data_IF_759688642658
#
_entry.id   IF_759688642658
#
_cell.length_a   1.000
_cell.length_b   1.000
_cell.length_c   1.000
_cell.angle_alpha   90.00
_cell.angle_beta   90.00
_cell.angle_gamma   90.00
#
_symmetry.space_group_name_H-M   'P 1'
#
loop_
_entity.id
_entity.type
_entity.pdbx_description
1 polymer ?
#
# COMPACT_ATOMS: atom_id res chain seq x y z
N UNK A 1 25.35 21.24 -5.08
CA UNK A 1 23.95 21.23 -5.42
C UNK A 1 23.79 21.89 -4.74
N UNK A 2 22.76 22.81 -4.85
CA UNK A 2 21.49 23.41 -3.78
C UNK A 2 20.86 22.46 -3.06
N UNK A 3 20.73 22.91 -1.82
CA UNK A 3 19.21 21.77 -1.31
C UNK A 3 18.32 22.41 -1.84
N UNK A 4 18.14 23.19 -2.30
CA UNK A 4 16.05 23.67 -2.82
C UNK A 4 16.43 23.30 -4.20
N UNK A 5 17.48 22.77 -5.09
CA UNK A 5 17.57 22.04 -6.35
C UNK A 5 17.59 20.56 -5.95
N UNK A 6 18.00 19.89 -5.07
CA UNK A 6 17.92 18.98 -4.63
C UNK A 6 16.36 18.26 -4.59
N UNK A 7 15.84 19.03 -3.71
CA UNK A 7 13.86 19.30 -2.90
C UNK A 7 13.46 18.86 -4.82
N UNK A 8 13.79 19.83 -5.28
CA UNK A 8 12.58 20.25 -6.58
C UNK A 8 12.69 19.09 -7.65
N UNK A 9 14.06 18.61 -7.70
CA UNK A 9 14.24 18.11 -8.60
C UNK A 9 13.86 16.21 -8.28
N UNK A 10 13.08 16.14 -6.80
CA UNK A 10 13.27 14.89 -6.18
C UNK A 10 11.59 14.24 -6.76
N UNK A 11 11.77 13.10 -7.53
CA UNK A 11 11.15 12.14 -7.49
C UNK A 11 10.40 11.24 -6.53
N UNK A 12 9.53 12.06 -5.47
CA UNK A 12 8.58 10.86 -4.87
C UNK A 12 8.13 9.40 -5.06
N UNK A 13 7.84 9.35 -6.74
CA UNK A 13 7.27 8.25 -7.08
C UNK A 13 7.89 7.48 -7.50
N UNK A 14 9.01 7.05 -7.25
CA UNK A 14 10.16 6.21 -8.03
C UNK A 14 9.36 4.85 -7.23
N UNK A 15 9.68 3.85 -8.25
CA UNK A 15 9.41 2.01 -8.44
C UNK A 15 10.26 1.38 -7.78
N UNK A 16 10.05 0.41 -7.47
CA UNK A 16 10.89 -0.42 -6.92
C UNK A 16 10.36 -2.21 -7.19
N UNK A 17 11.24 -3.14 -7.11
CA UNK A 17 10.54 -4.12 -7.83
C UNK A 17 10.99 -4.92 -6.31
N UNK A 18 9.87 -5.55 -6.31
CA UNK A 18 10.20 -6.65 -4.37
C UNK A 18 9.70 -7.77 -5.23
N UNK A 19 10.37 -9.22 -4.40
CA UNK A 19 10.08 -10.77 -4.83
C UNK A 19 9.25 -11.36 -3.98
N UNK A 20 8.37 -11.63 -4.44
CA UNK A 20 7.32 -12.50 -3.43
C UNK A 20 7.88 -13.89 -2.34
N UNK A 21 7.25 -14.40 -1.37
CA UNK A 21 7.70 -14.66 -0.90
C UNK A 21 6.37 -16.21 -0.26
N UNK A 22 6.80 -17.30 0.25
CA UNK A 22 5.96 -18.23 0.53
C UNK A 22 4.88 -18.86 -0.67
N UNK A 23 4.49 -18.67 -1.06
CA UNK A 23 3.18 -19.66 -1.76
C UNK A 23 3.41 -18.90 -3.31
N UNK A 24 3.99 -17.45 -3.08
CA UNK A 24 3.83 -16.61 -4.40
C UNK A 24 5.28 -16.32 -4.46
N UNK A 25 6.40 -17.04 -4.51
CA UNK A 25 8.00 -17.30 -4.48
C UNK A 25 7.96 -17.43 -6.20
N UNK A 26 8.48 -16.36 -6.22
CA UNK A 26 9.65 -16.54 -7.77
C UNK A 26 8.18 -15.28 -8.17
N UNK A 27 7.64 -15.29 -8.34
CA UNK A 27 6.93 -14.01 -8.74
C UNK A 27 7.36 -12.27 -8.14
N UNK A 28 7.69 -11.64 -9.08
CA UNK A 28 8.08 -10.37 -8.85
C UNK A 28 6.86 -9.37 -9.30
N UNK A 29 7.25 -7.97 -8.18
CA UNK A 29 6.02 -7.07 -8.60
C UNK A 29 6.58 -5.64 -8.56
N UNK A 30 6.08 -4.54 -9.33
CA UNK A 30 6.74 -3.68 -8.96
C UNK A 30 5.66 -2.83 -8.70
N UNK A 31 6.26 -1.83 -6.98
CA UNK A 31 5.76 -1.12 -6.25
C UNK A 31 6.43 0.38 -7.12
N UNK A 32 5.51 1.28 -6.02
CA UNK A 32 5.78 3.08 -5.92
C UNK A 32 5.75 3.42 -4.87
N UNK A 33 6.38 4.27 -4.37
CA UNK A 33 6.04 5.21 -3.24
C UNK A 33 4.90 5.70 -3.24
N UNK A 34 4.20 6.54 -1.76
CA UNK A 34 3.11 6.66 -2.12
C UNK A 34 3.31 8.19 -1.76
N UNK A 35 2.39 9.31 -1.84
CA UNK A 35 2.79 10.33 -1.50
C UNK A 35 1.76 11.00 -0.52
N UNK A 36 2.07 11.93 0.60
CA UNK A 36 0.85 12.17 1.45
C UNK A 36 -0.94 12.35 0.93
N UNK A 37 -0.73 12.62 0.07
CA UNK A 37 -2.32 12.55 -0.27
C UNK A 37 -2.83 11.33 0.23
N UNK A 38 -2.20 10.58 -0.67
CA UNK A 38 -2.69 8.67 -1.31
C UNK A 38 -2.30 8.26 0.18
N UNK A 39 -1.83 8.86 1.29
CA UNK A 39 -1.25 7.88 2.71
C UNK A 39 -3.16 8.39 3.94
N UNK A 40 -3.11 9.73 3.33
CA UNK A 40 -4.27 10.08 3.98
C UNK A 40 -5.67 9.88 3.82
N UNK A 41 -5.73 9.36 2.05
CA UNK A 41 -6.86 8.71 1.91
C UNK A 41 -6.72 7.41 2.16
N UNK A 42 -5.36 6.29 1.91
CA UNK A 42 -6.02 5.33 2.37
C UNK A 42 -6.55 5.22 4.02
N UNK A 43 -5.80 5.78 4.76
CA UNK A 43 -6.04 5.96 6.17
C UNK A 43 -7.64 6.46 6.36
N UNK A 44 -8.09 7.03 5.72
CA UNK A 44 -9.34 7.58 5.95
C UNK A 44 -10.33 6.65 6.01
N UNK A 45 -10.18 6.13 4.39
CA UNK A 45 -11.03 4.57 4.23
C UNK A 45 -11.04 3.55 5.35
N UNK A 46 -10.06 3.59 6.21
CA UNK A 46 -9.19 2.56 6.76
C UNK A 46 -10.26 2.86 7.87
N UNK A 47 -10.33 4.55 8.71
CA UNK A 47 -11.23 4.75 9.57
C UNK A 47 -12.31 4.07 10.08
N UNK A 48 -12.83 3.68 11.41
CA UNK A 48 -14.06 2.78 11.80
C UNK A 48 -14.35 3.40 12.81
N UNK A 49 -15.76 3.14 13.18
CA UNK A 49 -16.45 3.85 14.46
C UNK A 49 -16.85 2.30 15.36
N UNK A 50 -16.19 1.75 16.24
CA UNK A 50 -16.70 1.06 17.20
C UNK A 50 -17.74 1.30 17.90
N UNK A 51 -18.54 -0.23 18.92
CA UNK A 51 -19.36 0.24 19.11
C UNK A 51 -19.75 1.00 20.34
N UNK A 52 -18.73 1.90 20.52
CA UNK A 52 -18.17 2.75 21.74
C UNK A 52 -18.73 4.55 21.06
N UNK A 53 -18.78 4.85 19.75
CA UNK A 53 -18.19 6.11 19.14
C UNK A 53 -16.96 6.26 18.94
N UNK A 54 -15.61 5.23 19.17
CA UNK A 54 -14.96 5.90 18.96
C UNK A 54 -14.24 5.68 17.92
N UNK A 55 -13.16 6.18 17.28
CA UNK A 55 -12.53 5.87 15.52
C UNK A 55 -11.60 4.64 16.15
N UNK A 56 -11.68 3.64 15.31
CA UNK A 56 -10.66 2.74 15.40
C UNK A 56 -10.25 2.90 13.70
N UNK A 57 -8.70 2.38 13.20
CA UNK A 57 -7.97 1.53 12.61
C UNK A 57 -8.58 0.13 11.92
N UNK A 58 -8.69 0.01 10.81
CA UNK A 58 -8.74 -1.52 10.30
C UNK A 58 -8.06 -1.29 9.71
N UNK A 59 -6.51 -2.49 10.07
CA UNK A 59 -5.51 -2.28 9.28
C UNK A 59 -5.72 -3.31 7.96
N UNK A 60 -6.44 -3.86 8.47
CA UNK A 60 -6.75 -4.54 6.90
C UNK A 60 -7.16 -3.88 5.31
N UNK A 61 -7.79 -3.15 6.14
CA UNK A 61 -8.76 -1.86 5.30
C UNK A 61 -7.67 -1.16 4.29
N UNK A 62 -6.75 -0.47 5.90
CA UNK A 62 -5.63 0.17 5.50
C UNK A 62 -4.01 -0.65 4.41
N UNK A 63 -4.12 -1.69 4.83
CA UNK A 63 -2.77 -2.22 4.06
C UNK A 63 -3.24 -2.86 2.44
N UNK A 64 -4.94 -3.07 2.63
CA UNK A 64 -5.52 -3.42 0.86
C UNK A 64 -5.76 -2.37 0.19
N UNK A 65 -6.02 -0.97 0.86
CA UNK A 65 -5.89 0.40 0.16
C UNK A 65 -4.26 0.67 -0.34
N UNK A 66 -3.57 0.45 0.48
CA UNK A 66 -2.06 0.90 -0.10
C UNK A 66 -1.28 0.04 -0.85
N UNK A 67 -1.58 -1.18 -0.85
CA UNK A 67 -1.33 -1.76 -1.94
C UNK A 67 -2.33 -1.62 -3.35
N UNK A 68 -3.66 -1.41 -3.06
CA UNK A 68 -4.17 -0.80 -4.34
C UNK A 68 -3.58 0.57 -4.89
N UNK A 69 -3.13 1.53 -4.17
CA UNK A 69 -2.65 2.49 -4.61
C UNK A 69 -1.07 2.31 -5.28
N UNK A 70 -0.32 1.87 -4.54
CA UNK A 70 1.34 1.48 -4.70
C UNK A 70 2.06 0.55 -5.42
N UNK A 71 0.83 -0.59 -5.90
CA UNK A 71 1.39 -1.63 -7.48
C UNK A 71 1.30 -0.94 -8.44
N UNK A 72 2.42 -1.17 -9.33
CA UNK A 72 2.15 -0.71 -10.61
C UNK A 72 1.90 -1.47 -11.14
N UNK A 73 2.89 -2.96 -11.48
CA UNK A 73 2.55 -4.44 -12.15
C UNK A 73 2.39 -5.47 -10.94
N UNK A 74 1.33 -5.86 -10.72
CA UNK A 74 0.54 -5.54 -11.44
C UNK A 74 -0.55 -4.75 -10.73
N UNK A 75 -1.50 -3.81 -12.00
CA UNK A 75 -2.21 -2.45 -11.56
C UNK A 75 -3.49 -2.90 -11.06
N UNK A 76 -4.17 -2.45 -9.52
CA UNK A 76 -5.35 -3.57 -9.49
C UNK A 76 -6.04 -2.03 -9.22
N UNK A 77 -6.18 -0.95 -10.46
CA UNK A 77 -6.70 -0.37 -10.91
C UNK A 77 -7.43 -0.39 -12.17
N UNK A 78 -6.43 -1.69 -12.95
CA UNK A 78 -7.06 -2.10 -14.55
C UNK A 78 -8.28 -2.88 -13.99
N UNK A 79 -9.43 -2.21 -14.37
CA UNK A 79 -10.34 -3.83 -14.92
C UNK A 79 -9.90 -5.23 -15.50
N UNK A 80 -9.20 -5.21 -16.39
CA UNK A 80 -8.39 -6.75 -16.52
C UNK A 80 -7.60 -7.26 -15.84
N UNK A 81 -7.29 -6.52 -14.81
CA UNK A 81 -6.61 -7.47 -13.78
C UNK A 81 -7.65 -7.45 -12.68
N UNK A 82 -8.70 -7.19 -12.63
CA UNK A 82 -9.70 -7.22 -11.72
C UNK A 82 -10.71 -8.31 -12.17
N UNK A 83 -10.95 -9.01 -13.18
CA UNK A 83 -11.95 -9.31 -13.69
C UNK A 83 -13.51 -8.65 -13.98
N UNK A 84 -14.02 -10.14 -13.38
CA UNK A 84 -15.18 -9.13 -12.36
C UNK A 84 -15.54 -7.96 -11.62
N UNK A 85 -14.59 -8.58 -10.69
CA UNK A 85 -14.62 -7.58 -9.27
C UNK A 85 -14.69 -6.21 -9.51
N UNK A 86 -15.24 -5.57 -9.48
CA UNK A 86 -15.04 -3.81 -9.21
C UNK A 86 -14.14 -2.67 -8.47
N UNK A 87 -14.22 -3.37 -6.80
CA UNK A 87 -13.38 -2.59 -6.12
C UNK A 87 -12.17 -3.28 -5.47
N UNK A 88 -10.99 -2.49 -6.14
CA UNK A 88 -9.72 -2.95 -5.98
C UNK A 88 -9.34 -3.44 -4.84
N UNK A 89 -9.87 -3.29 -3.33
CA UNK A 89 -9.41 -3.63 -1.92
C UNK A 89 -10.24 -4.78 -1.90
N UNK A 90 -11.74 -5.08 -2.38
CA UNK A 90 -12.11 -6.88 -2.37
C UNK A 90 -11.48 -7.54 -3.13
N UNK A 91 -10.75 -7.34 -4.46
CA UNK A 91 -9.98 -8.10 -5.32
C UNK A 91 -9.01 -9.07 -5.08
N UNK A 92 -7.94 -7.58 -4.13
CA UNK A 92 -6.91 -7.96 -3.09
C UNK A 92 -7.57 -8.85 -2.06
N UNK A 93 -8.89 -8.54 -1.22
CA UNK A 93 -8.58 -9.31 -0.29
C UNK A 93 -9.06 -10.28 -0.53
N UNK A 94 -10.20 -10.76 -1.32
CA UNK A 94 -10.13 -12.19 -2.06
C UNK A 94 -9.22 -13.08 -2.97
N UNK A 95 -8.22 -12.50 -3.25
CA UNK A 95 -6.96 -12.89 -3.76
C UNK A 95 -5.56 -12.88 -3.23
N UNK A 96 -5.67 -12.55 -1.88
CA UNK A 96 -4.45 -12.79 -1.66
C UNK A 96 -4.18 -12.82 -0.09
N UNK A 97 -3.63 -13.80 0.75
CA UNK A 97 -3.73 -13.93 2.06
C UNK A 97 -3.31 -12.83 3.04
N UNK A 98 -3.86 -12.56 4.06
CA UNK A 98 -3.64 -11.86 4.51
C UNK A 98 -1.92 -11.19 5.13
N UNK A 99 -1.34 -12.08 5.48
CA UNK A 99 0.06 -12.48 5.16
C UNK A 99 0.68 -11.23 4.07
N UNK A 100 0.34 -11.90 3.20
CA UNK A 100 0.77 -11.68 1.81
C UNK A 100 0.44 -9.88 1.66
N UNK A 101 -0.74 -9.51 2.31
CA UNK A 101 -0.92 -8.35 1.49
C UNK A 101 -0.07 -7.17 2.73
N UNK A 102 -0.08 -7.80 3.94
CA UNK A 102 0.60 -6.74 4.52
C UNK A 102 1.94 -6.50 4.60
N UNK A 103 2.75 -8.00 3.75
CA UNK A 103 4.00 -7.73 3.31
C UNK A 103 4.19 -6.42 2.35
N UNK A 104 3.60 -7.29 1.26
CA UNK A 104 3.24 -6.13 -0.07
C UNK A 104 2.70 -4.35 0.71
N UNK A 105 2.09 -4.59 1.24
CA UNK A 105 1.61 -2.90 2.02
C UNK A 105 2.92 -2.04 2.75
N UNK A 106 3.86 -3.42 3.77
CA UNK A 106 5.22 -2.79 4.35
C UNK A 106 5.89 -2.38 3.33
N UNK A 107 6.13 -3.00 2.67
CA UNK A 107 6.73 -2.83 1.41
C UNK A 107 6.92 -1.57 0.86
N UNK A 108 5.32 -1.19 0.47
CA UNK A 108 5.25 0.19 -0.29
C UNK A 108 5.36 1.12 0.68
N UNK A 109 5.05 1.06 2.21
CA UNK A 109 5.13 2.05 3.16
C UNK A 109 6.79 2.64 3.41
N UNK A 110 7.87 1.40 3.51
CA UNK A 110 8.82 1.31 3.55
C UNK A 110 10.03 1.95 2.58
N UNK A 111 9.24 1.87 1.16
CA UNK A 111 9.87 2.55 -0.09
C UNK A 111 9.29 3.97 -0.04
N UNK A 112 8.08 4.56 0.58
CA UNK A 112 7.56 5.35 0.93
C UNK A 112 8.21 6.68 2.11
N UNK A 113 8.99 5.87 2.63
CA UNK A 113 9.92 6.40 3.89
C UNK A 113 9.59 6.56 5.36
N UNK A 114 9.00 5.59 5.08
CA UNK A 114 8.47 4.56 6.75
C UNK A 114 10.03 3.77 7.08
N UNK A 115 10.15 3.21 8.06
CA UNK A 115 11.43 2.35 8.31
C UNK A 115 10.24 1.39 9.03
N UNK A 116 10.89 0.26 9.43
CA UNK A 116 9.96 -1.00 9.82
C UNK A 116 8.97 -0.60 11.24
N UNK A 117 10.15 0.16 12.33
CA UNK A 117 8.93 0.13 13.24
C UNK A 117 8.07 1.74 13.18
N UNK A 118 7.99 2.49 12.29
CA UNK A 118 7.10 3.41 12.09
C UNK A 118 5.80 2.66 11.46
N UNK A 119 6.15 1.62 10.81
CA UNK A 119 4.84 1.17 10.06
C UNK A 119 4.56 0.37 11.00
N UNK A 120 4.87 -0.70 11.91
CA UNK A 120 4.48 -1.16 12.75
C UNK A 120 3.38 0.19 13.56
N UNK A 121 3.91 1.15 13.72
CA UNK A 121 3.43 2.59 14.93
C UNK A 121 2.37 3.01 13.99
N UNK A 122 2.36 3.10 12.86
CA UNK A 122 1.15 3.62 11.97
C UNK A 122 0.02 2.65 11.97
N UNK A 123 0.55 1.18 11.92
CA UNK A 123 -0.65 0.34 12.01
C UNK A 123 -1.88 -0.07 13.53
N UNK A 124 -1.17 0.72 14.47
CA UNK A 124 -1.47 0.72 15.37
C UNK A 124 -3.08 1.51 15.95
#
# INVERSE_FOLDING_TARGET
MELLDLIRNRDIRDTKEIDLKGELAGITITIRAIDADEWQEARARAIKINAKGEPTVDNMALSSSLMAIGCVNPNFRDPAVLGGITVPTEFIKAKFKPGEIEFIANKIMQHSGYGEEAVDTAKK
#
